data_IF_048070201737
#
_entry.id   IF_048070201737
#
_cell.length_a   1.000
_cell.length_b   1.000
_cell.length_c   1.000
_cell.angle_alpha   90.00
_cell.angle_beta   90.00
_cell.angle_gamma   90.00
#
_symmetry.space_group_name_H-M   'P 1'
#
loop_
_entity.id
_entity.type
_entity.pdbx_description
1 polymer ?
#
# COMPACT_ATOMS: atom_id res chain seq x y z
N UNK A 1 4.74 -7.22 13.15
CA UNK A 1 4.33 -6.16 12.23
C UNK A 1 5.05 -6.19 11.26
N UNK A 2 4.63 -5.91 9.73
CA UNK A 2 6.07 -5.88 8.74
C UNK A 2 5.79 -4.67 8.03
N UNK A 3 6.40 -3.93 7.38
CA UNK A 3 6.61 -2.92 6.61
C UNK A 3 6.62 -3.53 4.81
N UNK A 4 5.37 -2.52 4.21
CA UNK A 4 4.86 -3.09 3.19
C UNK A 4 5.41 -1.55 2.25
N UNK A 5 5.91 -1.56 1.41
CA UNK A 5 6.30 -0.91 0.26
C UNK A 5 4.98 -0.75 -0.88
N UNK A 6 4.38 0.25 -1.06
CA UNK A 6 3.29 0.38 -2.37
C UNK A 6 4.11 0.82 -4.06
N UNK A 7 5.56 1.49 -3.36
CA UNK A 7 6.59 1.23 -4.53
C UNK A 7 7.54 1.19 -4.03
N UNK A 8 8.97 1.26 -5.13
CA UNK A 8 10.71 1.44 -4.53
C UNK A 8 11.02 2.63 -4.71
N UNK A 9 11.68 3.55 -3.86
CA UNK A 9 12.38 5.10 -4.35
C UNK A 9 12.28 5.01 -2.91
N UNK A 10 12.16 6.68 -2.91
CA UNK A 10 12.35 7.23 -1.73
C UNK A 10 11.01 6.57 -0.84
N UNK A 11 11.31 6.25 0.87
CA UNK A 11 10.16 5.82 1.31
C UNK A 11 9.87 6.61 2.41
N UNK A 12 8.18 7.00 2.66
CA UNK A 12 7.80 7.39 4.24
C UNK A 12 6.70 6.78 4.15
N UNK A 13 6.23 6.96 5.99
CA UNK A 13 5.53 6.32 6.01
C UNK A 13 4.21 7.04 6.10
N UNK A 14 2.88 6.12 6.03
CA UNK A 14 1.68 6.50 5.54
C UNK A 14 1.50 7.12 4.23
N UNK A 15 2.76 7.17 3.50
CA UNK A 15 2.79 7.40 1.96
C UNK A 15 2.96 6.38 0.99
N UNK A 16 3.91 6.01 0.93
CA UNK A 16 4.22 4.37 0.76
C UNK A 16 5.01 3.21 1.08
N UNK A 17 5.09 3.79 2.22
CA UNK A 17 5.03 2.75 3.64
C UNK A 17 4.19 2.62 4.54
N UNK A 18 3.99 1.13 5.02
CA UNK A 18 2.67 0.92 5.09
C UNK A 18 3.13 -0.08 6.30
N UNK A 19 2.47 0.43 7.82
CA UNK A 19 2.68 -0.68 8.69
C UNK A 19 1.62 -1.94 8.71
N UNK A 20 1.80 -3.20 7.95
CA UNK A 20 0.79 -4.52 7.63
C UNK A 20 1.00 -5.81 9.00
N UNK A 21 -0.06 -6.21 8.93
CA UNK A 21 -0.10 -7.38 9.64
C UNK A 21 0.73 -8.58 8.58
N UNK A 22 1.26 -9.33 9.65
CA UNK A 22 2.04 -10.42 8.80
C UNK A 22 1.23 -11.57 7.03
N UNK A 23 0.08 -11.68 7.87
CA UNK A 23 -0.97 -12.25 6.90
C UNK A 23 -1.32 -10.78 5.50
N UNK A 24 -1.53 -10.19 6.11
CA UNK A 24 -1.97 -8.42 5.37
C UNK A 24 -0.87 -8.31 4.31
N UNK A 25 0.73 -8.09 4.86
CA UNK A 25 1.75 -8.12 4.06
C UNK A 25 1.69 -9.32 2.81
N UNK A 26 1.94 -10.40 3.19
CA UNK A 26 1.96 -11.78 2.22
C UNK A 26 1.11 -11.82 1.34
N UNK A 27 -0.41 -12.25 1.78
CA UNK A 27 -1.30 -13.05 1.20
C UNK A 27 -1.90 -12.20 0.34
N UNK A 28 -2.38 -10.40 0.78
CA UNK A 28 -3.56 -9.19 0.15
C UNK A 28 -2.27 -8.50 -0.50
N UNK A 29 -0.93 -7.40 -0.01
CA UNK A 29 -0.40 -6.42 -0.47
C UNK A 29 0.43 -7.22 -1.60
N UNK A 30 0.87 -8.42 -1.32
CA UNK A 30 1.59 -9.24 -2.31
C UNK A 30 0.62 -10.29 -3.32
N UNK A 31 -1.12 -10.38 -3.41
CA UNK A 31 -1.85 -10.51 -4.05
C UNK A 31 -1.38 -9.73 -5.70
N UNK A 32 -1.35 -10.63 -6.88
CA UNK A 32 -1.35 -10.38 -8.21
C UNK A 32 -2.27 -9.46 -8.10
N UNK A 33 -3.69 -9.47 -8.11
CA UNK A 33 -4.60 -8.36 -8.21
C UNK A 33 -4.64 -6.72 -8.06
N UNK A 34 -3.46 -6.70 -6.72
CA UNK A 34 -3.12 -5.77 -6.31
C UNK A 34 -1.69 -4.96 -7.17
N UNK A 35 -1.53 -5.73 -7.33
CA UNK A 35 0.19 -5.21 -8.56
C UNK A 35 0.04 -4.82 -9.86
N UNK A 36 0.33 -3.67 -10.24
CA UNK A 36 0.10 -3.55 -11.94
C UNK A 36 0.82 -4.28 -12.21
N UNK A 37 -0.45 -5.12 -13.57
CA UNK A 37 0.03 -6.12 -14.54
C UNK A 37 0.57 -6.13 -15.92
N UNK A 38 0.96 -4.74 -16.08
CA UNK A 38 0.90 -4.38 -17.57
C UNK A 38 2.23 -4.37 -17.88
N UNK A 39 2.73 -5.46 -18.97
CA UNK A 39 4.53 -5.57 -19.00
C UNK A 39 4.58 -4.85 -20.13
N UNK A 40 4.16 -3.63 -20.85
CA UNK A 40 3.88 -2.38 -21.39
C UNK A 40 4.34 -1.35 -20.52
N UNK A 41 4.23 -1.32 -18.87
CA UNK A 41 4.34 -0.56 -18.14
C UNK A 41 5.47 -0.44 -18.22
N UNK A 42 6.96 0.40 -17.59
CA UNK A 42 8.41 0.12 -17.43
C UNK A 42 8.21 -0.03 -15.69
N UNK A 43 7.19 0.27 -15.32
CA UNK A 43 7.08 0.22 -13.66
C UNK A 43 6.14 -1.64 -13.21
N UNK A 44 6.48 -2.61 -14.28
CA UNK A 44 5.87 -3.95 -14.05
C UNK A 44 6.54 -4.43 -13.01
N UNK A 45 5.85 -5.26 -11.91
CA UNK A 45 5.96 -5.90 -10.71
C UNK A 45 7.03 -5.07 -9.50
N UNK A 46 6.43 -3.40 -9.81
CA UNK A 46 7.31 -3.13 -8.63
C UNK A 46 6.52 -1.80 -8.07
N UNK A 47 5.31 -1.92 -8.74
CA UNK A 47 4.46 -1.01 -7.95
C UNK A 47 2.81 -1.67 -7.43
N UNK A 48 2.45 -1.58 -6.15
CA UNK A 48 0.90 -1.63 -5.98
C UNK A 48 -0.04 -0.98 -7.05
N UNK A 49 -1.35 -1.56 -7.13
CA UNK A 49 -2.03 -0.67 -8.15
C UNK A 49 -2.48 1.12 -7.28
N UNK A 50 -2.91 1.98 -8.03
CA UNK A 50 -3.01 3.10 -7.39
C UNK A 50 -4.56 3.01 -6.70
N UNK A 51 -5.66 2.22 -6.88
CA UNK A 51 -6.68 1.75 -6.07
C UNK A 51 -6.16 0.89 -4.74
N UNK A 52 -5.06 0.13 -4.63
CA UNK A 52 -4.73 -0.42 -3.70
C UNK A 52 -3.69 0.79 -2.68
N UNK A 53 -3.12 1.31 -3.30
CA UNK A 53 -2.41 2.54 -2.60
C UNK A 53 -3.75 3.14 -1.76
N UNK A 54 -4.47 3.51 -2.03
CA UNK A 54 -5.57 4.25 -1.57
C UNK A 54 -5.80 4.16 -0.40
N UNK A 55 -6.61 2.58 -0.96
CA UNK A 55 -6.36 1.83 0.64
C UNK A 55 -5.96 1.64 1.73
N UNK A 56 -4.35 1.85 1.50
CA UNK A 56 -3.43 1.33 2.39
C UNK A 56 -3.47 3.05 3.11
N UNK A 57 -3.57 3.96 2.35
CA UNK A 57 -3.51 5.18 2.69
C UNK A 57 -4.59 5.09 3.78
N UNK A 58 -5.61 5.35 3.64
CA UNK A 58 -7.01 5.55 4.00
C UNK A 58 -7.00 4.23 5.28
N UNK A 59 -6.60 3.36 5.37
CA UNK A 59 -6.08 2.53 7.12
C UNK A 59 -5.30 3.04 7.49
N UNK A 60 -4.03 3.34 6.74
CA UNK A 60 -2.95 4.46 7.51
C UNK A 60 -3.60 5.13 8.45
N UNK A 61 -4.57 5.90 7.87
CA UNK A 61 -5.05 7.40 8.67
C UNK A 61 -5.90 7.09 9.73
N UNK A 62 -6.68 6.13 9.37
CA UNK A 62 -7.71 5.36 10.52
C UNK A 62 -6.99 4.97 11.54
N UNK A 63 -6.13 4.42 11.57
CA UNK A 63 -5.18 3.34 12.86
C UNK A 63 -4.17 4.60 13.18
N UNK A 64 -3.78 5.81 13.09
CA UNK A 64 -2.60 6.69 13.58
C UNK A 64 -3.31 7.88 13.47
N UNK A 65 -4.37 8.56 13.04
CA UNK A 65 -4.75 10.27 13.24
C UNK A 65 -6.15 9.81 13.18
N UNK A 66 -6.60 8.51 13.55
CA UNK A 66 -7.79 8.61 13.88
C UNK A 66 -9.42 8.88 12.99
N UNK A 67 -10.39 8.94 13.40
CA UNK A 67 -11.79 9.73 12.22
C UNK A 67 -11.79 11.24 12.93
N UNK A 68 -10.84 11.73 12.11
CA UNK A 68 -11.54 13.10 12.12
C UNK A 68 -12.47 13.35 11.00
N UNK A 69 -13.90 13.02 11.89
CA UNK A 69 -15.02 13.33 11.33
C UNK A 69 -15.32 14.87 11.50
N UNK A 70 -14.84 15.43 10.46
CA UNK A 70 -15.33 16.81 9.70
C UNK A 70 -16.73 16.84 9.03
N UNK A 71 -17.75 17.20 9.73
CA UNK A 71 -18.90 17.44 9.66
C UNK A 71 -19.03 18.07 7.90
#
# INVERSE_FOLDING_TARGET
MTLHHSSYGKHELGENWFPLCKRCHTAIAHSPENWKKDKKNPVWGNRNTAEFTERLKRGYKLLYEGINHEN
#
